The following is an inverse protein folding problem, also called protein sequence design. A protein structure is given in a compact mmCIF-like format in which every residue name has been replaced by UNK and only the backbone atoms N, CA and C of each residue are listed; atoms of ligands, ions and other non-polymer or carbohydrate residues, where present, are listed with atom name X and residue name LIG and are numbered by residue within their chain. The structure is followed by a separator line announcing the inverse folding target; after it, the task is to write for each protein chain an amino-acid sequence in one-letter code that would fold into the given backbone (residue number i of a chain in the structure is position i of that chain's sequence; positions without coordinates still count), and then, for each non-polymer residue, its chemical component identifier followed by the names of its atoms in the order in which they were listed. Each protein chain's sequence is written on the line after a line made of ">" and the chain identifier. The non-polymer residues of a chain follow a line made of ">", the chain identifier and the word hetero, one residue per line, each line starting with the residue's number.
data_IF_400598444764
#
_entry.id   IF_400598444764
#
_cell.length_a   1.000
_cell.length_b   1.000
_cell.length_c   1.000
_cell.angle_alpha   90.00
_cell.angle_beta   90.00
_cell.angle_gamma   90.00
#
_symmetry.space_group_name_H-M   'P 1'
#
loop_
_entity.id
_entity.type
_entity.pdbx_description
1 polymer ?
#
# COMPACT_ATOMS: atom_id res chain seq x y z
N UNK A 1 -6.55 1.45 7.58
CA UNK A 1 -6.25 2.73 7.66
C UNK A 1 -7.40 3.30 6.83
N UNK A 2 -7.70 3.04 5.94
CA UNK A 2 -9.13 4.07 5.43
C UNK A 2 -10.26 2.79 5.60
N UNK A 3 -10.14 1.52 5.42
CA UNK A 3 -11.21 0.19 5.30
C UNK A 3 -10.97 -0.49 6.79
N UNK A 4 -10.57 0.11 7.95
CA UNK A 4 -10.09 -0.38 9.71
C UNK A 4 -11.91 -0.53 10.07
N UNK A 5 -12.90 -0.16 9.86
CA UNK A 5 -14.20 -0.34 10.19
C UNK A 5 -15.14 -1.01 9.80
N UNK A 6 -14.49 -1.61 8.08
CA UNK A 6 -14.90 -2.73 7.73
C UNK A 6 -15.01 -4.29 8.25
N UNK A 7 -16.43 -4.96 8.75
CA UNK A 7 -16.39 -6.05 8.80
C UNK A 7 -14.90 -6.88 8.16
N UNK A 8 -14.54 -8.27 8.14
CA UNK A 8 -13.88 -9.14 7.38
C UNK A 8 -14.01 -9.57 6.48
N UNK A 9 -15.36 -9.69 6.22
CA UNK A 9 -16.26 -10.89 5.30
C UNK A 9 -16.93 -9.75 4.61
N UNK A 10 -16.62 -7.89 4.51
CA UNK A 10 -16.74 -6.94 3.64
C UNK A 10 -15.50 -6.37 2.89
N UNK A 11 -14.57 -7.03 3.76
CA UNK A 11 -13.13 -6.51 3.21
C UNK A 11 -12.87 -7.48 2.35
N UNK A 12 -13.23 -8.73 2.61
CA UNK A 12 -12.61 -10.09 2.04
C UNK A 12 -13.82 -10.19 0.48
N UNK A 13 -14.85 -9.59 0.44
CA UNK A 13 -16.18 -9.59 -0.56
C UNK A 13 -15.50 -8.42 -1.65
N UNK A 14 -15.00 -7.48 -0.58
CA UNK A 14 -14.20 -6.51 -1.54
C UNK A 14 -13.54 -6.35 -2.37
N UNK A 15 -12.10 -7.70 -1.89
CA UNK A 15 -10.89 -8.13 -2.60
C UNK A 15 -9.93 -7.13 -1.76
N UNK A 16 -10.00 -7.05 -0.41
CA UNK A 16 -9.11 -5.83 0.33
C UNK A 16 -8.32 -6.85 1.35
N UNK A 17 -7.26 -7.15 0.65
CA UNK A 17 -6.05 -8.21 1.69
C UNK A 17 -5.80 -7.54 2.84
N UNK A 18 -5.05 -8.41 3.40
CA UNK A 18 -3.84 -7.87 5.01
C UNK A 18 -3.07 -7.25 4.23
N UNK A 19 -2.31 -7.66 3.27
CA UNK A 19 -0.83 -7.44 2.32
C UNK A 19 -1.32 -6.54 1.22
N UNK A 20 -2.77 -5.36 0.98
CA UNK A 20 -2.64 -4.78 -0.13
C UNK A 20 -1.97 -3.30 0.45
N UNK A 21 -0.97 -2.71 -0.28
CA UNK A 21 -1.05 -1.44 -0.35
C UNK A 21 -1.40 -0.77 -1.43
N UNK A 22 -2.11 0.40 -0.83
CA UNK A 22 -1.99 1.73 -2.05
C UNK A 22 -1.03 2.90 -2.54
N UNK A 23 -0.31 2.54 -3.12
CA UNK A 23 0.56 3.60 -3.42
C UNK A 23 0.17 4.87 -4.22
N UNK A 24 0.01 5.83 -4.29
CA UNK A 24 0.00 7.35 -5.08
C UNK A 24 1.06 8.10 -5.57
N UNK A 25 1.63 7.52 -6.60
CA UNK A 25 2.76 8.28 -7.62
C UNK A 25 2.45 9.54 -7.12
N UNK A 26 3.09 10.52 -7.18
CA UNK A 26 3.10 11.90 -7.42
C UNK A 26 4.01 12.80 -8.26
N UNK A 27 4.66 13.47 -8.43
CA UNK A 27 5.00 14.13 -9.80
C UNK A 27 7.12 13.87 -9.03
N UNK A 28 7.41 13.54 -8.73
CA UNK A 28 8.60 13.41 -7.74
C UNK A 28 9.76 12.96 -9.00
N UNK A 29 11.17 12.82 -8.50
CA UNK A 29 12.15 12.24 -9.63
C UNK A 29 11.93 11.26 -9.37
N UNK A 30 11.39 9.94 -10.37
CA UNK A 30 11.78 8.36 -10.53
C UNK A 30 12.35 8.19 -9.85
N UNK A 31 14.11 8.51 -9.84
CA UNK A 31 14.68 7.79 -8.61
C UNK A 31 14.78 7.63 -7.67
N UNK A 32 13.92 8.82 -6.61
CA UNK A 32 14.26 8.93 -5.35
C UNK A 32 12.99 8.12 -5.23
N UNK A 33 11.93 7.72 -6.02
CA UNK A 33 10.86 7.11 -5.93
C UNK A 33 11.02 5.68 -5.67
N UNK A 34 12.10 4.72 -6.53
CA UNK A 34 12.41 3.56 -6.79
C UNK A 34 13.13 3.63 -5.44
N UNK A 35 13.90 4.67 -5.13
CA UNK A 35 15.00 4.32 -3.94
C UNK A 35 14.80 4.30 -3.08
N UNK A 36 13.46 5.27 -2.51
CA UNK A 36 12.43 5.07 -1.38
C UNK A 36 11.34 3.47 -1.06
N UNK A 37 11.37 2.98 -2.38
CA UNK A 37 10.48 1.59 -2.52
C UNK A 37 11.73 0.72 -2.11
N UNK A 38 12.74 0.61 -2.46
CA UNK A 38 13.95 -0.47 -2.24
C UNK A 38 13.19 -0.08 -0.84
N UNK A 39 14.14 0.76 -0.13
CA UNK A 39 14.80 1.25 1.18
C UNK A 39 13.45 0.46 2.24
N UNK A 40 12.64 0.96 2.08
CA UNK A 40 11.22 0.80 2.42
C UNK A 40 10.85 -1.05 2.94
N UNK A 41 10.97 -1.52 1.55
CA UNK A 41 10.90 -3.04 1.44
C UNK A 41 11.77 -3.80 2.07
N UNK A 42 13.30 -3.54 1.62
CA UNK A 42 13.75 -4.17 2.16
C UNK A 42 14.17 -4.48 3.73
N UNK A 43 13.62 -3.42 4.39
CA UNK A 43 13.83 -3.33 5.71
C UNK A 43 12.09 -4.12 6.89
N UNK A 44 11.46 -4.62 5.55
CA UNK A 44 10.44 -5.44 6.08
C UNK A 44 10.89 -6.74 6.31
#
# INVERSE_FOLDING_TARGET
>A
MTHVDMTDEARTLAGISDSLLRISVGLEATSDLIAGLYSGLDAC
#
